data_IF_877195730084
#
_entry.id   IF_877195730084
#
_cell.length_a   1.000
_cell.length_b   1.000
_cell.length_c   1.000
_cell.angle_alpha   90.00
_cell.angle_beta   90.00
_cell.angle_gamma   90.00
#
_symmetry.space_group_name_H-M   'P 1'
#
loop_
_entity.id
_entity.type
_entity.pdbx_description
1 polymer ?
#
# COMPACT_ATOMS: atom_id res chain seq x y z
N UNK A 1 -23.73 53.18 33.71
CA UNK A 1 -23.57 51.67 32.99
C UNK A 1 -23.54 51.46 32.11
N UNK A 2 -22.41 51.25 31.41
CA UNK A 2 -21.96 50.55 30.42
C UNK A 2 -20.20 50.07 30.57
N UNK A 3 -20.45 48.61 30.03
CA UNK A 3 -19.24 47.72 29.79
C UNK A 3 -18.95 47.26 28.55
N UNK A 4 -17.57 48.24 28.02
CA UNK A 4 -17.41 47.44 26.58
C UNK A 4 -16.24 46.01 27.08
N UNK A 5 -16.76 45.23 26.13
CA UNK A 5 -15.46 44.28 26.08
C UNK A 5 -14.25 44.84 25.23
N UNK A 6 -12.90 44.24 25.70
CA UNK A 6 -11.87 44.07 25.39
C UNK A 6 -11.38 43.33 24.58
N UNK A 7 -11.50 43.21 23.41
CA UNK A 7 -10.65 42.13 22.69
C UNK A 7 -9.06 41.85 22.58
N UNK A 8 -8.88 40.86 23.29
CA UNK A 8 -7.55 40.80 23.76
C UNK A 8 -7.18 40.01 22.40
N UNK A 9 -6.41 40.71 21.89
CA UNK A 9 -5.75 40.32 20.18
C UNK A 9 -4.22 39.16 21.05
N UNK A 10 -4.73 37.84 20.83
CA UNK A 10 -3.24 36.82 21.04
C UNK A 10 -2.49 36.16 20.36
N UNK A 11 -1.55 37.34 20.25
CA UNK A 11 -0.63 37.23 18.97
C UNK A 11 0.13 35.53 19.44
N UNK A 12 -0.62 34.45 18.39
CA UNK A 12 0.61 33.35 18.46
C UNK A 12 1.41 33.37 17.95
N UNK A 13 2.63 33.64 18.31
CA UNK A 13 3.95 33.47 17.12
C UNK A 13 3.70 31.87 16.59
N UNK A 14 3.71 32.11 15.04
CA UNK A 14 4.09 30.57 14.68
C UNK A 14 5.89 30.88 14.76
N UNK A 15 5.90 29.93 15.24
CA UNK A 15 7.55 29.50 15.29
C UNK A 15 7.76 28.59 13.81
N UNK A 16 8.07 29.19 12.40
CA UNK A 16 7.87 28.81 11.21
C UNK A 16 9.76 28.27 11.16
N UNK A 17 10.00 27.03 11.82
CA UNK A 17 10.75 26.29 11.45
C UNK A 17 11.04 26.27 10.31
N UNK A 18 11.88 26.83 9.17
CA UNK A 18 12.23 26.05 8.16
C UNK A 18 13.11 25.35 8.03
N UNK A 19 12.62 23.84 8.24
CA UNK A 19 13.10 22.78 7.85
C UNK A 19 13.58 22.49 6.61
N UNK A 20 14.92 23.21 6.40
CA UNK A 20 15.63 22.34 5.25
C UNK A 20 15.28 20.78 4.89
N UNK A 21 14.14 20.59 4.10
CA UNK A 21 14.04 19.28 3.41
C UNK A 21 14.70 18.61 2.34
N UNK A 22 16.02 18.04 3.17
CA UNK A 22 16.54 17.15 2.64
C UNK A 22 15.95 15.87 3.43
N UNK A 23 15.37 15.48 2.42
CA UNK A 23 14.72 13.69 2.95
C UNK A 23 16.39 12.94 4.01
N UNK A 24 16.36 12.57 4.83
CA UNK A 24 17.32 12.14 5.75
C UNK A 24 16.97 10.82 5.13
N UNK A 25 17.97 9.99 4.38
CA UNK A 25 17.62 8.88 3.61
C UNK A 25 17.97 7.86 4.64
N UNK A 26 16.71 7.52 5.45
CA UNK A 26 16.54 6.30 6.38
C UNK A 26 17.10 5.10 6.33
N UNK A 27 16.82 3.74 6.75
CA UNK A 27 17.16 2.39 6.95
C UNK A 27 16.28 1.96 5.76
N UNK A 28 16.56 1.32 5.20
CA UNK A 28 15.65 0.59 3.90
C UNK A 28 16.21 -1.11 4.37
N UNK A 29 14.84 -1.04 4.92
CA UNK A 29 14.70 -2.91 5.34
C UNK A 29 14.14 -3.71 4.76
N UNK A 30 14.60 -4.63 4.42
CA UNK A 30 13.67 -5.50 3.49
C UNK A 30 13.70 -7.06 4.40
N UNK A 31 14.69 -7.28 5.24
CA UNK A 31 15.23 -8.10 6.50
C UNK A 31 14.13 -8.07 7.60
N UNK A 32 13.03 -8.82 7.78
CA UNK A 32 12.17 -8.59 9.11
C UNK A 32 13.45 -8.89 10.37
N UNK A 33 14.81 -9.44 10.24
CA UNK A 33 15.37 -9.43 11.86
C UNK A 33 16.08 -8.49 11.66
N UNK A 34 16.26 -7.50 10.91
CA UNK A 34 17.04 -6.23 11.02
C UNK A 34 16.18 -5.34 11.10
N UNK A 35 14.71 -5.25 11.67
CA UNK A 35 13.71 -3.92 12.23
C UNK A 35 14.19 -3.25 13.75
N UNK A 36 14.20 -1.54 13.78
CA UNK A 36 13.81 -1.24 14.74
C UNK A 36 13.17 -1.91 15.93
N UNK A 37 13.28 -1.28 17.21
CA UNK A 37 12.06 -1.56 17.83
C UNK A 37 10.71 -0.79 17.90
N UNK A 38 10.74 -0.23 16.92
CA UNK A 38 9.37 0.73 16.22
C UNK A 38 8.52 -0.13 16.01
N UNK A 39 9.29 -0.85 14.78
CA UNK A 39 8.44 -1.89 14.17
C UNK A 39 7.53 -3.02 14.77
N UNK A 40 7.57 -3.60 16.23
CA UNK A 40 7.34 -3.96 16.94
C UNK A 40 5.91 -3.64 17.48
N UNK A 41 5.64 -2.49 17.62
CA UNK A 41 4.60 -1.22 17.55
C UNK A 41 3.96 -1.42 16.50
N UNK A 42 4.35 -1.12 15.37
CA UNK A 42 3.58 -0.74 14.01
C UNK A 42 3.09 -1.77 13.66
N UNK A 43 1.84 -1.34 13.07
CA UNK A 43 0.62 -2.28 12.29
C UNK A 43 -0.68 -1.85 12.40
N UNK A 44 -1.67 -2.95 12.44
CA UNK A 44 -3.33 -3.13 12.47
C UNK A 44 -3.53 -3.36 13.82
N UNK A 45 -4.73 -2.99 14.46
CA UNK A 45 -5.34 -3.03 15.74
C UNK A 45 -6.90 -3.33 15.80
N UNK A 46 -7.51 -4.00 16.10
CA UNK A 46 -9.05 -4.66 15.99
C UNK A 46 -9.22 -4.48 17.76
N UNK A 47 -10.74 -4.40 17.69
CA UNK A 47 -11.28 -4.85 18.68
C UNK A 47 -12.69 -4.23 18.78
N UNK A 48 -13.50 -4.39 19.93
CA UNK A 48 -14.94 -3.55 20.39
C UNK A 48 -14.71 -3.02 21.33
N UNK A 49 -14.87 -1.60 21.31
CA UNK A 49 -15.70 -0.96 21.98
C UNK A 49 -16.41 -0.94 22.86
N UNK A 50 -16.60 -0.29 24.32
CA UNK A 50 -18.13 -0.09 24.59
C UNK A 50 -18.25 1.24 25.17
N UNK A 51 -19.24 2.30 25.12
CA UNK A 51 -19.55 3.14 25.11
C UNK A 51 -21.15 3.55 25.94
N UNK A 52 -21.00 3.69 27.18
CA UNK A 52 -22.89 3.58 27.58
C UNK A 52 -23.30 2.80 27.34
N UNK A 53 -23.08 1.37 26.77
CA UNK A 53 -23.21 0.10 27.06
C UNK A 53 -23.60 -0.21 25.16
N UNK A 54 -23.53 0.70 24.61
CA UNK A 54 -23.35 0.94 22.67
C UNK A 54 -21.89 -0.14 22.66
N UNK A 55 -21.99 -0.76 21.45
CA UNK A 55 -21.14 -1.63 21.32
C UNK A 55 -20.47 -1.41 19.51
N UNK A 56 -19.37 -1.02 19.28
CA UNK A 56 -18.65 -0.54 18.73
C UNK A 56 -17.74 -1.03 18.02
N UNK A 57 -17.40 -1.88 16.39
CA UNK A 57 -16.16 -2.49 16.13
C UNK A 57 -15.45 -1.30 15.61
N UNK A 58 -13.79 -1.32 16.01
CA UNK A 58 -12.87 -0.22 15.55
C UNK A 58 -11.60 -1.43 15.01
N UNK A 59 -11.14 -0.29 14.13
CA UNK A 59 -9.77 -0.78 13.71
C UNK A 59 -8.96 0.65 13.78
N UNK A 60 -7.37 0.11 13.90
CA UNK A 60 -7.24 1.12 13.60
C UNK A 60 -5.08 0.96 13.07
N UNK A 61 -5.03 2.06 12.57
CA UNK A 61 -3.29 1.66 11.85
C UNK A 61 -2.33 2.54 12.44
N UNK A 62 -1.42 2.00 13.77
CA UNK A 62 -0.40 2.39 14.32
C UNK A 62 1.10 2.27 13.00
N UNK A 63 1.33 3.60 13.07
CA UNK A 63 2.28 3.76 11.94
C UNK A 63 3.89 4.16 12.59
N UNK A 64 4.47 3.87 11.90
CA UNK A 64 6.55 4.16 12.76
C UNK A 64 6.48 5.00 11.69
N UNK A 65 6.77 6.23 11.88
CA UNK A 65 7.48 7.42 11.66
C UNK A 65 9.10 7.65 11.85
N UNK A 66 9.83 6.62 12.31
CA UNK A 66 11.00 6.75 12.50
C UNK A 66 11.44 7.03 14.23
N UNK A 67 12.50 6.49 14.45
CA UNK A 67 12.66 7.48 15.76
C UNK A 67 11.88 7.64 17.04
N UNK A 68 11.05 6.40 17.35
CA UNK A 68 10.06 6.62 18.18
C UNK A 68 9.06 7.28 18.21
N UNK A 69 9.02 7.90 16.80
CA UNK A 69 7.71 8.67 16.48
C UNK A 69 6.93 7.82 16.03
N UNK A 70 5.21 7.75 16.33
CA UNK A 70 4.64 7.49 15.76
C UNK A 70 2.47 8.31 15.51
N UNK A 71 2.41 7.72 14.01
CA UNK A 71 0.84 8.39 13.92
C UNK A 71 0.41 7.19 14.07
N UNK A 72 -1.20 7.29 14.33
CA UNK A 72 -2.29 6.96 14.39
C UNK A 72 -3.37 7.29 13.68
N UNK A 73 -4.01 6.38 12.76
CA UNK A 73 -5.35 6.42 12.23
C UNK A 73 -6.60 5.70 12.90
N UNK A 74 -7.65 6.19 13.41
CA UNK A 74 -8.30 4.96 14.08
C UNK A 74 -10.02 5.07 13.04
N UNK A 75 -10.42 3.75 12.62
CA UNK A 75 -11.39 3.62 11.44
C UNK A 75 -12.77 3.28 12.44
N UNK A 76 -13.60 4.05 12.46
CA UNK A 76 -15.30 3.48 13.05
C UNK A 76 -15.47 2.32 12.12
N UNK A 77 -15.90 1.03 12.75
CA UNK A 77 -16.19 -0.12 11.76
C UNK A 77 -15.52 -1.15 11.30
N UNK A 78 -14.31 -0.77 11.57
CA UNK A 78 -13.04 -1.69 11.68
C UNK A 78 -11.85 -1.53 10.77
N UNK A 79 -10.98 -2.17 10.02
CA UNK A 79 -9.86 -1.72 8.86
C UNK A 79 -10.25 -1.35 7.81
N UNK A 80 -10.04 -1.35 6.89
CA UNK A 80 -9.94 -1.06 5.35
C UNK A 80 -9.91 -1.87 5.29
N UNK A 81 -10.81 -2.32 4.58
CA UNK A 81 -11.65 -3.73 3.98
C UNK A 81 -11.92 -4.61 4.95
N UNK A 82 -12.33 -4.26 5.86
CA UNK A 82 -13.09 -4.91 7.18
C UNK A 82 -13.89 -4.12 7.72
N UNK A 83 -14.98 -3.88 7.13
CA UNK A 83 -16.16 -2.64 8.39
C UNK A 83 -15.64 -1.46 7.69
N UNK A 84 -14.89 -1.20 7.76
CA UNK A 84 -14.67 0.82 7.48
C UNK A 84 -15.49 1.16 6.35
N UNK A 85 -16.19 1.50 6.39
CA UNK A 85 -16.86 2.42 5.40
C UNK A 85 -16.72 3.99 4.85
N UNK A 86 -15.37 4.04 5.12
CA UNK A 86 -14.92 5.47 4.11
C UNK A 86 -15.01 6.63 5.01
N UNK A 87 -15.76 6.42 6.40
CA UNK A 87 -15.27 7.70 6.55
C UNK A 87 -14.23 8.75 7.15
N UNK A 88 -13.70 9.75 6.90
CA UNK A 88 -12.03 10.10 7.56
C UNK A 88 -11.65 9.37 8.75
N UNK A 89 -11.06 8.84 8.69
CA UNK A 89 -10.07 8.05 10.24
C UNK A 89 -9.85 9.50 11.16
N UNK A 90 -9.83 9.04 12.72
CA UNK A 90 -9.12 9.90 13.55
C UNK A 90 -7.86 9.81 13.50
N UNK A 91 -7.19 10.88 13.85
CA UNK A 91 -5.74 10.80 13.20
C UNK A 91 -5.08 11.56 14.50
N UNK A 92 -3.95 11.02 14.87
CA UNK A 92 -3.12 11.79 16.12
C UNK A 92 -1.75 11.44 15.40
N UNK A 93 -0.73 11.79 16.85
CA UNK A 93 0.65 11.70 16.56
C UNK A 93 1.32 11.65 17.64
N UNK A 94 2.10 10.35 18.12
CA UNK A 94 3.02 10.96 19.37
C UNK A 94 4.47 10.13 19.35
N UNK A 95 4.90 10.49 20.69
CA UNK A 95 6.23 9.57 20.94
C UNK A 95 5.80 8.58 22.00
N UNK A 96 7.24 7.28 21.57
CA UNK A 96 7.13 6.16 22.43
C UNK A 96 8.07 7.07 23.31
N UNK A 97 7.29 6.81 24.88
CA UNK A 97 8.61 7.11 26.31
C UNK A 97 7.88 6.35 27.23
N UNK A 98 8.78 5.57 27.96
CA UNK A 98 8.80 4.69 28.74
C UNK A 98 7.78 3.29 28.67
N UNK A 99 8.05 3.11 27.09
CA UNK A 99 7.05 2.24 26.39
C UNK A 99 6.18 2.06 26.33
N UNK A 100 5.35 2.98 26.26
CA UNK A 100 4.48 3.05 25.70
C UNK A 100 4.27 4.42 24.80
N UNK A 101 3.38 4.60 23.76
CA UNK A 101 2.80 6.00 22.83
C UNK A 101 1.48 6.40 23.35
N UNK A 102 1.27 7.48 24.13
CA UNK A 102 0.08 7.98 24.50
C UNK A 102 -0.49 8.93 23.44
N UNK A 103 -1.55 8.71 22.47
CA UNK A 103 -1.98 9.48 21.26
C UNK A 103 -2.68 10.25 22.32
N UNK A 104 -3.33 11.50 21.86
CA UNK A 104 -4.04 12.06 22.36
C UNK A 104 -5.42 12.86 21.24
N UNK A 105 -6.47 12.95 21.27
CA UNK A 105 -7.70 13.59 20.27
C UNK A 105 -8.49 14.45 21.45
N UNK A 106 -9.64 14.38 20.46
CA UNK A 106 -10.79 15.46 21.12
C UNK A 106 -11.96 14.20 21.24
N UNK A 107 -11.95 13.15 20.61
CA UNK A 107 -12.35 11.67 21.22
C UNK A 107 -12.26 11.30 22.40
N UNK A 108 -10.71 11.81 22.76
CA UNK A 108 -10.28 10.53 23.58
C UNK A 108 -8.79 10.53 24.05
N UNK A 109 -8.57 9.53 24.44
CA UNK A 109 -7.05 9.13 24.13
C UNK A 109 -7.00 7.54 24.29
N UNK A 110 -5.45 7.09 22.89
CA UNK A 110 -5.56 5.72 22.87
C UNK A 110 -3.97 5.47 23.39
N UNK A 111 -3.72 4.34 24.22
CA UNK A 111 -2.57 3.91 24.79
C UNK A 111 -1.95 2.83 24.26
N UNK A 112 -0.81 2.78 23.48
CA UNK A 112 -0.59 1.55 23.27
C UNK A 112 1.12 1.03 23.92
N UNK A 113 0.47 0.22 24.29
CA UNK A 113 1.62 -0.39 25.02
C UNK A 113 1.81 -2.25 24.71
N UNK A 114 3.06 -2.32 24.01
CA UNK A 114 3.30 -3.57 23.50
C UNK A 114 2.03 -3.72 22.07
N UNK A 115 1.39 -5.28 21.99
CA UNK A 115 0.22 -5.56 21.41
C UNK A 115 -0.96 -5.19 21.77
N UNK A 116 -0.70 -4.12 22.68
CA UNK A 116 -2.60 -3.85 22.91
C UNK A 116 -2.51 -1.90 22.58
N UNK A 117 -3.65 -1.36 22.09
CA UNK A 117 -4.05 -0.08 22.19
C UNK A 117 -5.59 0.23 23.21
N UNK A 118 -5.44 0.60 24.25
CA UNK A 118 -6.36 0.94 24.95
C UNK A 118 -6.95 2.04 25.03
N UNK A 119 -8.44 2.01 25.08
CA UNK A 119 -9.14 3.36 24.10
C UNK A 119 -9.82 4.42 25.23
N UNK A 120 -9.65 5.02 25.78
CA UNK A 120 -10.61 5.73 26.35
C UNK A 120 -11.26 7.37 25.82
N UNK A 121 -12.31 7.51 26.36
CA UNK A 121 -13.17 8.78 26.01
C UNK A 121 -12.40 10.00 26.59
N UNK A 122 -13.47 11.14 26.52
CA UNK A 122 -12.75 12.41 27.36
C UNK A 122 -12.58 11.99 28.49
N UNK A 123 -13.40 11.83 29.21
CA UNK A 123 -13.30 11.53 30.82
C UNK A 123 -12.58 11.11 31.44
N UNK A 124 -11.69 9.98 30.36
CA UNK A 124 -10.96 9.03 30.72
C UNK A 124 -11.56 8.01 31.19
N UNK A 125 -12.57 7.30 31.21
CA UNK A 125 -13.65 6.43 31.22
C UNK A 125 -12.65 5.62 30.19
N UNK A 126 -12.49 4.10 30.17
CA UNK A 126 -12.06 2.95 29.72
C UNK A 126 -13.13 2.67 28.45
N UNK A 127 -13.65 2.57 27.58
CA UNK A 127 -14.05 2.17 26.25
C UNK A 127 -13.61 0.64 26.05
N UNK A 128 -11.81 0.26 26.04
CA UNK A 128 -11.58 -1.40 25.37
C UNK A 128 -10.41 -1.16 24.88
N UNK A 129 -10.11 -2.52 24.67
CA UNK A 129 -8.76 -2.52 24.01
C UNK A 129 -8.65 -3.14 22.78
N UNK A 130 -8.11 -2.55 21.73
CA UNK A 130 -7.99 -3.46 20.45
C UNK A 130 -6.43 -3.96 20.33
N UNK A 131 -6.64 -4.93 19.99
CA UNK A 131 -5.26 -6.05 19.90
C UNK A 131 -4.91 -6.02 18.33
N UNK A 132 -3.29 -6.12 18.42
CA UNK A 132 -2.72 -6.21 17.24
C UNK A 132 -3.23 -7.31 16.65
N UNK A 133 -3.38 -7.13 14.80
CA UNK A 133 -3.81 -8.04 13.99
C UNK A 133 -2.91 -8.49 12.94
N UNK A 134 -2.59 -9.52 13.08
CA UNK A 134 -1.96 -9.74 11.27
C UNK A 134 -2.58 -9.94 9.87
N UNK A 135 -2.94 -9.68 9.25
CA UNK A 135 -3.74 -10.28 7.78
C UNK A 135 -2.66 -10.50 6.80
N UNK A 136 -3.48 -11.44 6.44
CA UNK A 136 -3.00 -12.55 5.28
C UNK A 136 -3.93 -12.38 4.31
N UNK A 137 -3.16 -12.12 2.65
CA UNK A 137 -4.14 -11.99 1.45
C UNK A 137 -4.78 -13.59 1.34
N UNK A 138 -6.30 -13.19 1.05
CA UNK A 138 -6.84 -14.56 0.68
C UNK A 138 -6.15 -15.29 -0.41
N UNK A 139 -5.57 -14.38 -1.23
CA UNK A 139 -5.07 -14.87 -2.67
C UNK A 139 -3.31 -15.43 -2.62
N UNK A 140 -2.88 -15.27 -1.23
CA UNK A 140 -1.27 -15.11 -1.53
C UNK A 140 -1.15 -16.84 -1.16
N UNK A 141 0.35 -17.30 -1.34
CA UNK A 141 0.21 -18.93 -2.11
C UNK A 141 -0.80 -19.39 -2.90
N UNK A 142 -1.35 -18.62 -3.75
CA UNK A 142 -2.38 -19.37 -4.65
C UNK A 142 -1.22 -19.89 -6.06
N UNK A 143 -1.97 -21.42 -6.12
CA UNK A 143 -0.57 -21.49 -7.73
C UNK A 143 -1.46 -21.74 -8.56
N UNK A 144 -0.30 -21.60 -9.36
CA UNK A 144 -0.64 -21.18 -10.98
C UNK A 144 -1.46 -22.51 -11.45
N UNK A 145 -1.94 -21.82 -12.04
CA UNK A 145 -3.24 -22.68 -12.86
C UNK A 145 -2.60 -23.89 -13.76
N UNK A 146 -3.69 -24.53 -14.25
CA UNK A 146 -3.17 -25.47 -15.81
C UNK A 146 -2.94 -24.26 -17.00
N UNK A 147 -1.93 -24.60 -17.53
CA UNK A 147 -1.75 -23.82 -18.76
C UNK A 147 -0.92 -22.30 -18.49
N UNK A 148 -0.77 -21.54 -17.05
CA UNK A 148 -0.09 -20.47 -16.75
C UNK A 148 1.06 -20.74 -17.10
N UNK A 149 1.75 -19.20 -17.40
CA UNK A 149 3.31 -18.94 -17.85
C UNK A 149 3.91 -18.86 -16.23
N UNK A 150 4.22 -19.61 -15.47
CA UNK A 150 5.31 -19.61 -14.39
C UNK A 150 6.08 -18.24 -14.62
N UNK A 151 6.16 -17.28 -14.09
CA UNK A 151 7.14 -16.35 -14.23
C UNK A 151 8.33 -16.09 -13.58
N UNK A 152 7.99 -16.51 -12.13
CA UNK A 152 9.27 -16.90 -11.13
C UNK A 152 8.50 -17.62 -10.00
N UNK A 153 9.26 -18.59 -9.79
CA UNK A 153 8.94 -19.69 -8.27
C UNK A 153 10.01 -19.65 -7.09
N UNK A 154 10.78 -18.98 -7.63
CA UNK A 154 11.77 -19.00 -6.46
C UNK A 154 13.05 -20.15 -6.84
N UNK A 155 12.59 -20.95 -8.08
CA UNK A 155 13.91 -22.00 -8.60
C UNK A 155 14.92 -20.80 -9.28
N UNK A 156 14.95 -19.85 -10.34
CA UNK A 156 15.94 -18.92 -11.22
C UNK A 156 15.05 -17.72 -11.51
N UNK A 157 15.90 -16.75 -11.87
CA UNK A 157 15.18 -15.75 -12.81
C UNK A 157 15.43 -15.68 -14.03
N UNK A 158 15.73 -16.74 -15.01
CA UNK A 158 16.10 -17.13 -16.32
C UNK A 158 15.13 -15.97 -17.25
N UNK A 159 13.55 -16.15 -17.30
CA UNK A 159 12.58 -15.65 -17.29
C UNK A 159 12.21 -14.33 -17.62
N UNK A 160 13.43 -13.86 -16.99
CA UNK A 160 13.36 -12.00 -16.70
C UNK A 160 14.95 -11.62 -16.91
N UNK A 161 15.00 -10.57 -18.04
CA UNK A 161 15.96 -9.48 -18.25
C UNK A 161 16.64 -8.84 -17.22
N UNK A 162 17.69 -8.47 -16.38
CA UNK A 162 18.30 -8.59 -15.07
C UNK A 162 17.75 -8.79 -13.92
N UNK A 163 17.14 -10.18 -14.29
CA UNK A 163 16.68 -11.50 -13.05
C UNK A 163 17.58 -11.35 -11.68
N UNK A 164 17.56 -10.81 -10.66
CA UNK A 164 18.51 -11.05 -9.54
C UNK A 164 17.77 -11.78 -8.55
N UNK A 165 18.58 -12.82 -7.65
CA UNK A 165 17.54 -13.17 -6.54
C UNK A 165 18.62 -13.23 -5.31
N UNK A 166 18.00 -12.90 -4.29
CA UNK A 166 18.36 -12.86 -2.93
C UNK A 166 18.78 -14.32 -1.89
N UNK A 167 19.41 -14.75 -1.61
CA UNK A 167 19.92 -15.88 -0.90
C UNK A 167 18.78 -16.83 -0.37
N UNK A 168 17.84 -15.94 0.17
CA UNK A 168 16.15 -16.53 0.11
C UNK A 168 15.63 -16.85 -0.80
N UNK A 169 16.21 -17.02 -2.27
CA UNK A 169 15.25 -17.58 -3.10
C UNK A 169 13.97 -16.51 -3.59
N UNK A 170 14.08 -14.94 -3.60
CA UNK A 170 13.02 -13.81 -3.72
C UNK A 170 13.53 -13.59 -5.33
N UNK A 171 12.79 -12.69 -5.94
CA UNK A 171 13.35 -12.14 -6.87
C UNK A 171 13.71 -10.79 -6.05
N UNK A 172 14.23 -10.12 -6.87
CA UNK A 172 14.40 -7.87 -7.02
C UNK A 172 13.75 -7.27 -7.93
N UNK A 173 13.83 -6.29 -7.28
CA UNK A 173 13.31 -5.45 -8.41
C UNK A 173 14.25 -4.87 -9.58
N UNK A 174 13.96 -4.07 -10.45
CA UNK A 174 14.38 -3.62 -11.34
C UNK A 174 14.28 -4.70 -12.77
N UNK A 175 13.38 -5.19 -13.06
CA UNK A 175 13.78 -6.60 -14.08
C UNK A 175 12.53 -6.86 -14.59
N UNK A 176 12.78 -7.07 -16.10
CA UNK A 176 11.55 -7.40 -17.27
C UNK A 176 11.57 -8.72 -17.61
N UNK A 177 10.40 -9.39 -17.88
CA UNK A 177 9.88 -10.43 -18.41
C UNK A 177 9.96 -10.66 -19.61
N UNK A 178 10.73 -11.92 -19.64
CA UNK A 178 11.15 -12.28 -21.61
C UNK A 178 10.17 -12.56 -22.04
N UNK A 179 8.89 -13.30 -21.80
CA UNK A 179 7.63 -13.16 -22.02
C UNK A 179 6.74 -11.90 -22.25
N UNK A 180 6.08 -12.01 -23.29
CA UNK A 180 5.27 -10.74 -23.42
C UNK A 180 3.70 -11.58 -23.34
N UNK A 181 2.84 -10.36 -23.31
CA UNK A 181 1.27 -10.80 -22.86
C UNK A 181 0.95 -9.37 -23.76
N UNK A 182 -0.79 -9.85 -24.45
CA UNK A 182 -1.92 -9.44 -25.02
C UNK A 182 -2.76 -9.15 -23.58
N UNK A 183 -4.03 -9.57 -23.86
CA UNK A 183 -4.98 -10.35 -22.54
C UNK A 183 -4.48 -11.05 -21.68
N UNK A 184 -4.34 -11.02 -20.73
CA UNK A 184 -3.89 -11.63 -19.53
C UNK A 184 -4.65 -11.72 -18.30
N UNK A 185 -4.84 -12.97 -17.16
CA UNK A 185 -4.58 -12.05 -15.93
C UNK A 185 -3.25 -13.11 -15.50
N UNK A 186 -3.07 -11.84 -14.31
CA UNK A 186 -1.76 -12.09 -13.60
C UNK A 186 -1.57 -12.14 -12.30
N UNK A 187 -0.90 -12.97 -11.48
CA UNK A 187 -0.78 -13.28 -9.94
C UNK A 187 0.42 -12.49 -9.98
N UNK A 188 0.97 -11.84 -8.72
CA UNK A 188 2.57 -11.40 -7.90
C UNK A 188 2.19 -11.41 -6.72
N UNK A 189 2.79 -11.83 -5.77
CA UNK A 189 3.13 -11.78 -4.47
C UNK A 189 4.46 -10.74 -4.27
N UNK A 190 4.21 -9.34 -3.24
CA UNK A 190 5.06 -8.67 -3.42
C UNK A 190 5.12 -8.46 -1.81
N UNK A 191 6.49 -8.12 -1.19
CA UNK A 191 6.86 -7.40 -0.01
C UNK A 191 7.25 -5.69 -0.01
N UNK A 192 6.86 -4.92 0.65
CA UNK A 192 7.59 -3.82 0.50
C UNK A 192 8.19 -3.68 1.88
N UNK A 193 9.57 -2.90 1.85
CA UNK A 193 10.43 -2.70 2.54
C UNK A 193 10.50 -2.21 3.34
N UNK A 194 10.96 -1.94 4.89
CA UNK A 194 10.21 -1.23 6.42
C UNK A 194 11.79 -0.11 6.12
N UNK A 195 10.56 1.28 5.89
CA UNK A 195 11.45 2.67 5.97
C UNK A 195 10.73 3.63 6.43
N UNK A 196 11.13 3.59 7.68
CA UNK A 196 10.15 4.69 8.20
C UNK A 196 10.16 5.91 8.56
N UNK A 197 11.82 6.29 8.14
CA UNK A 197 12.07 7.60 8.24
C UNK A 197 11.78 8.16 6.40
N UNK A 198 11.63 7.74 5.30
CA UNK A 198 11.05 7.99 4.33
C UNK A 198 9.63 8.30 4.16
N UNK A 199 9.83 9.72 3.22
CA UNK A 199 8.26 9.93 2.49
C UNK A 199 8.08 9.92 1.30
N UNK A 200 6.24 10.15 0.70
CA UNK A 200 6.07 10.10 -0.27
C UNK A 200 6.60 9.14 -1.03
N UNK A 201 7.02 9.49 -2.38
CA UNK A 201 7.81 8.60 -3.78
C UNK A 201 8.80 7.54 -3.12
N UNK A 202 9.51 8.14 -1.88
CA UNK A 202 10.87 7.87 -1.55
C UNK A 202 10.62 6.89 -0.31
N UNK A 203 9.55 6.03 0.09
CA UNK A 203 8.53 5.51 0.96
C UNK A 203 8.48 4.09 0.13
N UNK A 204 9.74 3.17 -0.09
CA UNK A 204 9.57 1.39 -0.48
C UNK A 204 8.71 1.64 -1.83
N UNK A 205 9.37 2.77 -2.65
CA UNK A 205 8.63 2.47 -3.82
C UNK A 205 9.33 1.89 -5.48
N UNK A 206 8.42 1.08 -5.95
CA UNK A 206 8.39 0.11 -6.97
C UNK A 206 7.18 0.56 -7.96
N UNK A 207 6.96 -0.39 -9.03
CA UNK A 207 5.50 -0.23 -9.78
C UNK A 207 6.06 -1.93 -10.16
N UNK A 208 4.55 -1.88 -11.08
CA UNK A 208 4.27 -3.01 -12.18
C UNK A 208 3.64 -2.62 -13.07
N UNK A 209 4.30 -2.88 -14.21
CA UNK A 209 4.23 -2.03 -15.50
C UNK A 209 3.26 -3.26 -15.88
N UNK A 210 1.91 -3.51 -16.32
CA UNK A 210 1.69 -4.63 -17.54
C UNK A 210 1.79 -4.03 -18.97
N UNK A 211 2.19 -5.05 -19.69
CA UNK A 211 2.73 -4.97 -21.11
C UNK A 211 3.80 -3.60 -21.17
N UNK A 212 4.29 -3.53 -19.78
CA UNK A 212 5.54 -2.37 -19.63
C UNK A 212 5.07 -0.65 -20.29
N UNK A 213 3.92 -0.62 -19.99
CA UNK A 213 2.92 0.69 -20.57
C UNK A 213 1.85 0.95 -19.46
N UNK A 214 1.60 0.49 -18.26
CA UNK A 214 0.64 0.88 -17.46
C UNK A 214 1.17 0.05 -16.20
N UNK A 215 0.96 1.05 -15.16
CA UNK A 215 1.67 1.04 -13.93
C UNK A 215 0.42 0.59 -12.92
N UNK A 216 0.59 -0.66 -11.82
CA UNK A 216 0.28 -0.61 -10.93
C UNK A 216 0.78 -0.30 -9.47
N UNK A 217 0.79 0.84 -9.00
CA UNK A 217 1.64 1.54 -7.94
C UNK A 217 2.54 0.27 -6.62
N UNK A 218 3.29 0.26 -6.43
CA UNK A 218 4.05 -0.09 -5.17
C UNK A 218 4.50 0.67 -4.32
N UNK A 219 4.02 1.13 -3.71
CA UNK A 219 4.52 2.08 -2.85
C UNK A 219 4.27 1.36 -0.83
N UNK A 220 5.41 1.94 -0.06
CA UNK A 220 4.89 2.12 1.64
C UNK A 220 3.63 3.03 2.00
N UNK A 221 2.49 2.38 1.54
CA UNK A 221 1.22 3.73 1.61
C UNK A 221 0.27 3.02 2.86
N UNK A 222 1.15 2.24 4.00
CA UNK A 222 0.15 2.24 4.88
C UNK A 222 -0.11 3.03 5.67
N UNK A 223 -1.13 3.18 6.56
CA UNK A 223 -1.82 4.28 6.60
C UNK A 223 -1.67 5.65 6.04
N UNK A 224 -1.75 5.66 4.23
CA UNK A 224 -2.20 6.95 4.04
C UNK A 224 -3.08 6.64 2.76
N UNK A 225 -3.33 8.11 2.16
CA UNK A 225 -4.67 7.98 1.84
C UNK A 225 -5.46 6.81 0.49
N UNK A 226 -4.17 6.48 -0.14
CA UNK A 226 -4.61 5.36 -1.33
C UNK A 226 -4.71 6.41 -2.54
N UNK A 227 -3.80 7.14 -2.46
CA UNK A 227 -3.50 7.70 -4.41
C UNK A 227 -3.07 7.26 -5.60
N UNK A 228 -3.30 7.80 -6.79
CA UNK A 228 -3.48 7.43 -8.00
C UNK A 228 -1.43 6.84 -7.72
N UNK A 229 -1.16 7.95 -6.88
CA UNK A 229 0.28 7.37 -7.07
C UNK A 229 0.97 6.18 -5.95
N UNK A 230 -0.09 5.93 -5.05
CA UNK A 230 0.77 5.19 -4.22
C UNK A 230 -0.27 3.82 -4.18
N UNK A 231 -0.09 2.72 -3.20
CA UNK A 231 0.05 1.27 -3.56
C UNK A 231 -1.68 0.65 -4.16
N UNK A 232 -1.61 0.25 -5.10
CA UNK A 232 -2.46 -0.22 -5.84
C UNK A 232 -3.31 0.72 -6.56
N UNK A 233 -2.54 2.28 -6.63
CA UNK A 233 -3.11 2.85 -7.65
C UNK A 233 -2.92 2.81 -9.30
N UNK A 234 -3.75 3.21 -10.04
CA UNK A 234 -3.12 3.59 -11.80
C UNK A 234 -2.47 4.63 -11.65
N UNK A 235 -1.39 4.58 -12.10
CA UNK A 235 -0.42 6.06 -11.83
C UNK A 235 -0.77 7.26 -13.00
N UNK A 236 -1.26 8.43 -12.21
CA UNK A 236 -1.37 9.57 -13.40
C UNK A 236 -3.01 9.10 -14.04
N UNK A 237 -3.77 8.33 -12.98
CA UNK A 237 -5.24 7.71 -13.64
C UNK A 237 -6.14 7.24 -12.95
N UNK A 238 -5.83 7.22 -11.65
CA UNK A 238 -6.76 6.27 -11.11
C UNK A 238 -6.61 5.92 -9.32
N UNK A 239 -7.06 6.97 -8.43
CA UNK A 239 -6.62 6.05 -6.99
C UNK A 239 -7.72 4.98 -6.86
N UNK A 240 -7.07 4.20 -5.61
CA UNK A 240 -7.57 2.66 -5.63
C UNK A 240 -8.74 3.40 -4.48
N UNK A 241 -9.68 2.03 -5.03
CA UNK A 241 -11.21 2.03 -4.55
C UNK A 241 -10.88 2.35 -2.84
N UNK A 242 -9.92 1.32 -2.37
CA UNK A 242 -10.00 1.07 -1.24
C UNK A 242 -8.20 1.26 -0.95
N UNK A 243 -6.94 1.71 -0.12
CA UNK A 243 -6.24 1.42 0.54
C UNK A 243 -6.30 0.12 1.14
N UNK A 244 -6.09 -0.53 0.09
CA UNK A 244 -5.69 -2.21 0.57
C UNK A 244 -4.05 -2.66 1.24
N UNK A 245 -3.26 -1.54 1.24
CA UNK A 245 -1.67 -1.96 1.90
C UNK A 245 -1.85 -2.04 3.27
N UNK A 246 -1.39 -3.51 3.47
CA UNK A 246 -1.05 -4.09 4.87
C UNK A 246 0.31 -3.39 5.15
N UNK A 247 0.84 -3.32 6.36
CA UNK A 247 2.67 -2.93 7.07
C UNK A 247 3.70 -3.66 5.97
N UNK A 248 4.42 -2.52 5.99
CA UNK A 248 5.76 -2.99 5.47
C UNK A 248 6.10 -4.47 5.76
N UNK A 249 6.85 -5.10 4.64
CA UNK A 249 7.53 -6.80 5.46
C UNK A 249 6.57 -7.74 5.58
N UNK A 250 5.41 -7.31 5.33
CA UNK A 250 4.07 -8.38 5.07
C UNK A 250 4.05 -8.62 3.59
N UNK A 251 3.87 -10.01 3.37
CA UNK A 251 3.29 -10.39 1.71
C UNK A 251 1.93 -9.63 1.47
N UNK A 252 1.96 -9.43 0.07
CA UNK A 252 0.84 -8.68 -0.11
C UNK A 252 -0.09 -9.41 -1.37
N UNK A 253 -0.64 -9.07 -2.11
CA UNK A 253 -1.03 -9.66 -3.37
C UNK A 253 -1.53 -8.79 -4.65
N UNK A 254 -0.54 -9.03 -5.43
CA UNK A 254 -2.23 -8.16 -6.69
C UNK A 254 -2.76 -9.18 -7.84
N UNK A 255 -3.55 -9.33 -8.20
CA UNK A 255 -4.44 -10.48 -9.07
C UNK A 255 -5.06 -9.38 -10.33
N UNK A 256 -4.38 -9.17 -11.24
CA UNK A 256 -4.42 -8.07 -12.42
C UNK A 256 -5.26 -8.89 -13.23
N UNK A 257 -6.25 -8.49 -13.82
CA UNK A 257 -6.72 -9.01 -15.42
C UNK A 257 -6.94 -7.80 -16.14
N UNK A 258 -5.86 -8.15 -17.43
CA UNK A 258 -5.84 -6.71 -18.09
C UNK A 258 -6.22 -7.02 -19.70
N UNK A 259 -6.91 -6.31 -20.54
CA UNK A 259 -7.73 -6.07 -21.66
C UNK A 259 -6.91 -5.48 -21.98
N UNK A 260 -6.10 -5.80 -23.40
CA UNK A 260 -5.50 -5.07 -23.93
C UNK A 260 -5.80 -4.31 -24.88
N UNK A 261 -5.21 -2.34 -25.54
CA UNK A 261 -5.54 -2.07 -26.78
C UNK A 261 -6.13 -2.59 -28.14
N UNK A 262 -7.00 -2.35 -28.77
CA UNK A 262 -7.38 -3.00 -29.56
C UNK A 262 -7.16 -2.12 -30.82
N UNK A 263 -6.35 -2.23 -32.14
CA UNK A 263 -5.91 -1.27 -33.04
C UNK A 263 -6.40 -2.26 -34.92
N UNK A 264 -7.43 -1.00 -35.56
CA UNK A 264 -7.82 -1.29 -37.07
C UNK A 264 -6.62 -2.00 -37.32
N UNK A 265 -6.69 -2.43 -39.01
CA UNK A 265 -6.10 -2.31 -39.99
C UNK A 265 -5.53 -1.11 -39.99
N UNK A 266 -5.17 0.07 -39.69
CA UNK A 266 -4.98 1.04 -40.58
C UNK A 266 -4.03 1.76 -39.05
N UNK A 267 -3.64 0.59 -38.31
CA UNK A 267 -3.01 0.91 -36.89
C UNK A 267 -3.69 2.04 -35.94
N UNK A 268 -5.43 2.49 -36.03
CA UNK A 268 -5.89 3.56 -35.36
C UNK A 268 -6.12 2.85 -34.13
N UNK A 269 -6.15 3.70 -32.77
CA UNK A 269 -6.56 3.04 -31.99
C UNK A 269 -8.59 3.17 -31.55
N UNK A 270 -8.76 1.60 -31.83
CA UNK A 270 -9.84 1.20 -31.87
C UNK A 270 -10.87 0.96 -30.44
N UNK A 271 -10.40 0.33 -29.74
CA UNK A 271 -10.59 0.32 -27.92
C UNK A 271 -9.21 0.27 -27.16
N UNK A 272 -9.95 1.01 -26.22
CA UNK A 272 -9.05 1.21 -24.89
C UNK A 272 -8.74 -0.03 -24.25
N UNK A 273 -7.28 0.19 -23.65
CA UNK A 273 -7.09 -1.24 -22.76
C UNK A 273 -8.05 -0.95 -21.48
N UNK A 274 -8.57 -2.06 -20.75
CA UNK A 274 -9.10 -1.82 -19.17
C UNK A 274 -8.38 -2.80 -18.11
N UNK A 275 -8.73 -2.91 -17.08
CA UNK A 275 -7.78 -3.31 -16.11
C UNK A 275 -8.84 -3.48 -14.61
N UNK A 276 -8.45 -4.87 -14.27
CA UNK A 276 -9.56 -4.81 -12.98
C UNK A 276 -8.25 -5.49 -11.95
N UNK A 277 -7.66 -5.01 -10.76
CA UNK A 277 -7.16 -5.47 -10.13
C UNK A 277 -7.58 -5.91 -8.67
N UNK A 278 -7.24 -6.36 -8.19
CA UNK A 278 -7.46 -7.20 -6.79
C UNK A 278 -5.92 -6.84 -5.92
N UNK A 279 -6.28 -6.15 -4.65
CA UNK A 279 -4.81 -6.22 -3.79
C UNK A 279 -5.43 -6.93 -2.38
N UNK A 280 -4.76 -7.71 -2.18
CA UNK A 280 -4.69 -8.60 -1.13
C UNK A 280 -6.44 -9.22 -0.88
N UNK A 281 -6.65 -9.76 -2.33
CA UNK A 281 -8.03 -10.36 -2.37
C UNK A 281 -9.09 -9.65 -2.82
N UNK A 282 -9.26 -8.36 -2.61
CA UNK A 282 -10.23 -6.99 -1.89
C UNK A 282 -10.04 -6.40 -3.87
N UNK A 283 -11.47 -5.97 -4.32
CA UNK A 283 -11.46 -5.43 -5.42
C UNK A 283 -11.10 -3.58 -5.67
N UNK A 284 -10.15 -3.39 -5.92
CA UNK A 284 -9.65 -1.75 -5.63
C UNK A 284 -9.94 -1.28 -6.96
N UNK A 285 -9.72 -1.53 -8.30
CA UNK A 285 -10.35 -1.33 -9.71
C UNK A 285 -11.27 -2.10 -10.29
N UNK A 286 -12.18 -2.12 -10.40
CA UNK A 286 -12.99 -2.71 -11.47
C UNK A 286 -13.35 -2.29 -12.91
N UNK A 287 -12.70 -3.21 -13.67
CA UNK A 287 -12.96 -3.01 -14.98
C UNK A 287 -12.62 -1.50 -15.52
N UNK A 288 -11.59 -0.69 -15.48
CA UNK A 288 -11.16 0.68 -15.29
C UNK A 288 -10.59 1.07 -16.64
N UNK A 289 -11.34 1.68 -17.37
CA UNK A 289 -10.73 2.12 -18.77
C UNK A 289 -9.54 2.86 -18.50
N UNK A 290 -7.92 2.63 -19.61
CA UNK A 290 -6.90 3.25 -19.28
C UNK A 290 -6.59 3.87 -20.40
N UNK A 291 -5.69 5.04 -20.38
CA UNK A 291 -5.51 5.84 -22.01
C UNK A 291 -4.90 4.96 -22.96
N UNK A 292 -5.15 4.84 -23.74
CA UNK A 292 -4.70 3.97 -25.39
C UNK A 292 -3.95 5.09 -25.76
N UNK A 293 -4.02 5.88 -25.53
CA UNK A 293 -3.08 6.97 -26.41
C UNK A 293 -1.49 7.90 -25.84
N UNK A 294 -1.72 7.11 -24.64
CA UNK A 294 -0.40 7.16 -23.88
C UNK A 294 -0.25 6.04 -22.87
N UNK A 295 1.16 6.11 -22.62
CA UNK A 295 1.70 5.34 -21.26
C UNK A 295 1.42 5.83 -19.42
N UNK A 296 1.38 5.28 -19.25
CA UNK A 296 1.94 5.92 -17.29
C UNK A 296 3.14 6.54 -17.48
N UNK A 297 3.24 7.52 -16.46
CA UNK A 297 4.56 7.81 -16.51
C UNK A 297 5.73 7.24 -15.82
N UNK A 298 6.70 7.32 -16.48
CA UNK A 298 8.13 6.92 -16.74
C UNK A 298 7.72 5.14 -17.15
N UNK A 299 6.55 4.83 -17.72
CA UNK A 299 6.98 3.53 -18.57
C UNK A 299 7.90 3.15 -19.91
N UNK A 300 8.08 1.84 -19.99
CA UNK A 300 9.60 1.55 -20.54
C UNK A 300 8.90 1.41 -22.03
N UNK A 301 7.36 1.37 -22.20
CA UNK A 301 6.72 0.75 -23.44
C UNK A 301 5.88 1.91 -23.93
N UNK A 302 6.25 2.75 -25.21
CA UNK A 302 4.49 3.44 -25.68
C UNK A 302 3.31 2.18 -25.91
N UNK A 303 1.93 3.13 -26.14
CA UNK A 303 0.87 2.22 -26.70
C UNK A 303 1.33 1.70 -27.97
N UNK A 304 0.61 0.31 -28.24
CA UNK A 304 0.35 -0.08 -29.60
C UNK A 304 0.22 -1.51 -29.42
N UNK A 305 -0.23 -2.13 -30.90
CA UNK A 305 -0.95 -3.81 -30.82
C UNK A 305 -0.25 -4.28 -30.61
N UNK A 306 1.34 -4.55 -30.29
CA UNK A 306 1.74 -5.45 -29.77
C UNK A 306 1.89 -5.65 -28.72
N UNK A 307 2.19 -7.19 -28.19
CA UNK A 307 2.45 -7.48 -26.95
C UNK A 307 3.32 -7.00 -26.14
N UNK A 308 3.26 -6.93 -24.96
CA UNK A 308 4.00 -6.52 -24.10
C UNK A 308 4.83 -7.22 -22.94
N UNK A 309 5.59 -6.92 -22.72
CA UNK A 309 6.35 -7.66 -20.93
C UNK A 309 5.82 -7.17 -19.46
N UNK A 310 5.30 -8.08 -18.57
CA UNK A 310 5.92 -7.42 -17.01
C UNK A 310 6.91 -6.75 -16.73
N UNK A 311 7.04 -5.55 -16.32
CA UNK A 311 8.17 -5.00 -15.84
C UNK A 311 7.77 -4.56 -14.27
N UNK A 312 9.46 -4.91 -13.53
CA UNK A 312 8.96 -4.83 -12.18
C UNK A 312 10.07 -3.83 -11.77
N UNK A 313 9.82 -2.19 -11.51
CA UNK A 313 10.72 -1.41 -11.20
C UNK A 313 11.59 -1.23 -10.58
N UNK A 314 12.53 -0.75 -11.02
CA UNK A 314 13.33 0.02 -9.68
C UNK A 314 13.65 1.35 -9.34
N UNK A 315 12.98 1.69 -8.30
CA UNK A 315 13.36 2.74 -7.61
C UNK A 315 14.12 3.29 -6.23
N UNK A 316 15.31 2.53 -6.50
CA UNK A 316 16.29 2.11 -5.48
C UNK A 316 15.57 1.78 -3.72
N UNK A 317 14.82 0.87 -3.69
CA UNK A 317 13.54 0.58 -3.07
C UNK A 317 13.52 -0.93 -2.88
N UNK A 318 15.10 -1.73 -1.96
CA UNK A 318 14.75 -3.73 -1.93
C UNK A 318 13.50 -4.28 -2.01
N UNK A 319 12.42 -4.16 -2.97
CA UNK A 319 11.24 -4.72 -3.36
C UNK A 319 11.81 -6.28 -3.03
N UNK A 320 11.14 -6.95 -2.52
CA UNK A 320 10.78 -8.69 -2.68
C UNK A 320 9.57 -9.51 -3.56
N UNK A 321 9.38 -9.90 -4.22
CA UNK A 321 8.57 -10.76 -5.03
C UNK A 321 8.84 -12.36 -4.99
N UNK A 322 7.35 -12.55 -5.05
CA UNK A 322 7.58 -14.52 -4.88
C UNK A 322 6.45 -14.77 -5.69
N UNK A 323 6.34 -15.77 -6.53
CA UNK A 323 5.16 -16.53 -7.10
C UNK A 323 3.89 -15.54 -7.92
N UNK A 324 4.69 -15.58 -9.25
CA UNK A 324 4.59 -14.79 -10.22
C UNK A 324 4.11 -15.85 -11.04
N UNK A 325 2.82 -15.77 -11.55
CA UNK A 325 2.58 -16.04 -13.03
C UNK A 325 1.26 -15.49 -13.53
N UNK A 326 1.59 -15.73 -14.90
CA UNK A 326 0.17 -15.22 -15.87
C UNK A 326 -0.25 -16.48 -16.53
N UNK A 327 -1.71 -16.04 -17.01
CA UNK A 327 -2.41 -16.30 -18.53
C UNK A 327 -2.91 -15.76 -19.53
N UNK A 328 -2.39 -16.61 -20.89
CA UNK A 328 -2.84 -15.90 -21.59
C UNK A 328 -4.10 -15.88 -21.74
N UNK A 329 -4.65 -14.67 -22.14
CA UNK A 329 -6.08 -14.93 -23.00
C UNK A 329 -6.47 -16.04 -23.95
N UNK A 330 -7.24 -17.41 -24.17
CA UNK A 330 -7.34 -18.02 -24.88
C UNK A 330 -6.93 -19.54 -24.20
N UNK A 331 -5.92 -19.44 -23.25
CA UNK A 331 -5.58 -20.75 -22.58
C UNK A 331 -6.52 -21.38 -21.48
N UNK A 332 -6.90 -20.63 -21.34
CA UNK A 332 -8.10 -21.25 -20.04
C UNK A 332 -9.16 -22.70 -20.56
N UNK A 333 -8.19 -23.31 -19.71
CA UNK A 333 -8.53 -24.38 -19.82
C UNK A 333 -9.34 -24.41 -18.75
N UNK A 334 -10.84 -24.83 -18.59
CA UNK A 334 -12.21 -24.38 -17.72
C UNK A 334 -11.67 -25.53 -16.45
#
# INVERSE_FOLDING_TARGET
MNLRFHHLFCFTVALVLTASWLPAKGPKISDPAKVDKDYALQGEYTGILVDEGEKSKMGAHVIAQGQGKFNINVYEGGLPGDGWTSKKPIQSSSLLKDGQVVFKGEEGTAVLKGKSLTISNPSGTLLGTLTRVVRTSSTAGKKAPKGAVVLFDGSNAKGWKNGRMTADKLLMEGTTSTETFQDHQLHIEFRLPYQPEDRGQGRGNSGIYVQGRYEVQMLDSFGLAGKQNECGGLYSVKDPDVNMCYPPLQWQTYDIQYTAARFDDQGKLAKHPRITVRHNGVVIHKDVELPGNRSTTAAPSKPGPAAGPIVLQNHGCPMRYRNIWAVKAGNDAG
#
